data_IF_838757667351
#
_entry.id   IF_838757667351
#
_cell.length_a   1.000
_cell.length_b   1.000
_cell.length_c   1.000
_cell.angle_alpha   90.00
_cell.angle_beta   90.00
_cell.angle_gamma   90.00
#
_symmetry.space_group_name_H-M   'P 1'
#
loop_
_entity.id
_entity.type
_entity.pdbx_description
1 polymer ?
#
# COMPACT_ATOMS: atom_id res chain seq x y z
N UNK A 1 2.74 -18.13 20.46
CA UNK A 1 0.64 -18.71 20.18
C UNK A 1 0.87 -17.89 18.42
N UNK A 2 0.29 -19.34 17.56
CA UNK A 2 -0.77 -18.54 16.49
C UNK A 2 -1.33 -17.86 16.82
N UNK A 3 -0.84 -16.79 16.06
CA UNK A 3 -2.19 -15.47 16.22
C UNK A 3 -3.14 -15.38 15.38
N UNK A 4 -4.52 -15.34 15.23
CA UNK A 4 -5.33 -15.41 14.06
C UNK A 4 -4.76 -14.45 12.57
N UNK A 5 -5.18 -14.66 11.97
CA UNK A 5 -4.80 -14.03 10.33
C UNK A 5 -5.31 -12.67 10.29
N UNK A 6 -4.47 -11.31 9.87
CA UNK A 6 -4.40 -9.89 10.05
C UNK A 6 -5.14 -9.89 9.01
N UNK A 7 -6.12 -8.87 8.70
CA UNK A 7 -6.18 -8.10 7.10
C UNK A 7 -5.20 -7.25 7.37
N UNK A 8 -4.74 -6.70 5.83
CA UNK A 8 -3.77 -5.61 5.63
C UNK A 8 -3.96 -4.52 6.87
N UNK A 9 -5.46 -3.59 6.51
CA UNK A 9 -5.11 -2.84 7.72
C UNK A 9 -5.38 -2.82 9.07
N UNK A 10 -5.54 -3.77 9.63
CA UNK A 10 -5.08 -4.31 11.39
C UNK A 10 -3.96 -4.50 11.36
N UNK A 11 -3.36 -5.13 10.60
CA UNK A 11 -2.15 -5.16 10.81
C UNK A 11 -1.35 -4.01 10.65
N UNK A 12 -1.34 -3.45 10.08
CA UNK A 12 -0.79 -2.05 9.79
C UNK A 12 -1.54 -0.74 10.74
N UNK A 13 -2.39 -0.97 11.33
CA UNK A 13 -3.06 -0.05 12.23
C UNK A 13 -2.45 -0.90 13.71
N UNK A 14 -2.19 -1.76 14.03
CA UNK A 14 -1.77 -2.67 15.09
C UNK A 14 -0.25 -2.05 15.13
N UNK A 15 0.26 -2.39 14.09
CA UNK A 15 1.72 -2.07 14.47
C UNK A 15 2.20 -0.36 14.82
N UNK A 16 1.20 0.35 13.89
CA UNK A 16 1.50 2.00 14.31
C UNK A 16 0.87 2.32 15.68
N UNK A 17 0.25 1.38 16.69
CA UNK A 17 -0.66 1.26 17.82
C UNK A 17 0.98 0.79 18.82
N UNK A 18 1.36 -0.05 18.28
CA UNK A 18 2.81 -0.56 19.00
C UNK A 18 2.14 -1.95 19.78
N UNK A 19 1.23 -2.38 19.34
CA UNK A 19 0.42 -3.54 19.36
C UNK A 19 1.26 -4.91 18.78
N UNK A 20 1.21 -6.50 19.34
CA UNK A 20 1.63 -7.44 18.68
C UNK A 20 0.67 -7.77 17.58
N UNK A 21 1.45 -7.99 16.08
CA UNK A 21 1.28 -8.47 14.76
C UNK A 21 1.26 -9.52 14.52
N UNK A 22 0.54 -10.36 13.47
CA UNK A 22 0.65 -11.84 12.98
C UNK A 22 1.92 -11.43 11.88
N UNK A 23 2.25 -10.80 11.43
CA UNK A 23 3.62 -11.02 10.84
C UNK A 23 4.15 -8.95 10.28
N UNK A 24 5.32 -8.66 10.08
CA UNK A 24 5.47 -7.45 10.12
C UNK A 24 4.91 -6.57 8.59
N UNK A 25 4.14 -6.05 8.83
CA UNK A 25 3.75 -4.86 7.40
C UNK A 25 4.91 -4.53 6.86
N UNK A 26 4.93 -4.52 5.44
CA UNK A 26 5.48 -3.67 4.24
C UNK A 26 4.98 -2.94 3.37
N UNK A 27 5.59 -2.08 3.09
CA UNK A 27 5.76 -1.19 1.80
C UNK A 27 6.65 -0.96 1.07
N UNK A 28 6.23 -0.34 -0.58
CA UNK A 28 7.26 0.44 -0.91
C UNK A 28 7.38 1.69 -1.20
N UNK A 29 8.08 2.69 -1.08
CA UNK A 29 7.58 3.78 -1.89
C UNK A 29 8.09 4.22 -3.02
N UNK A 30 7.41 3.65 -4.16
CA UNK A 30 7.52 3.74 -5.32
C UNK A 30 6.60 5.05 -6.02
N UNK A 31 6.97 5.78 -7.28
CA UNK A 31 6.64 6.80 -8.21
C UNK A 31 6.69 6.23 -9.20
N UNK A 32 5.09 6.71 -10.06
CA UNK A 32 4.43 6.24 -11.46
C UNK A 32 4.81 7.57 -12.11
N UNK A 33 5.35 7.21 -13.46
CA UNK A 33 4.87 8.14 -15.00
C UNK A 33 3.90 7.97 -15.33
N UNK A 34 2.16 8.55 -14.64
CA UNK A 34 1.22 7.91 -15.84
C UNK A 34 1.06 9.30 -16.94
N UNK A 35 1.57 9.90 -17.05
CA UNK A 35 1.64 11.01 -18.33
C UNK A 35 0.64 11.90 -18.33
N UNK A 36 0.41 11.94 -17.10
CA UNK A 36 -0.90 13.42 -16.82
C UNK A 36 -2.39 12.91 -16.43
N UNK A 37 -2.10 11.68 -16.53
CA UNK A 37 -3.55 10.79 -16.11
C UNK A 37 -3.66 9.96 -14.60
N UNK A 38 -5.00 10.65 -14.59
CA UNK A 38 -5.32 10.27 -13.01
C UNK A 38 -5.60 8.77 -12.74
N UNK A 39 -6.58 8.37 -14.02
CA UNK A 39 -7.09 7.25 -14.00
C UNK A 39 -5.58 6.23 -14.53
N UNK A 40 -4.55 6.31 -15.36
CA UNK A 40 -3.47 5.60 -15.42
C UNK A 40 -3.05 5.39 -14.22
N UNK A 41 -2.84 6.18 -13.24
CA UNK A 41 -1.99 6.48 -11.92
C UNK A 41 -2.60 5.61 -11.30
N UNK A 42 -4.37 5.73 -10.98
CA UNK A 42 -5.17 4.05 -9.94
C UNK A 42 -4.92 3.26 -10.61
N UNK A 43 -4.71 2.87 -11.62
CA UNK A 43 -4.30 1.58 -12.51
C UNK A 43 -2.92 1.01 -11.90
N UNK A 44 -2.11 1.76 -12.49
CA UNK A 44 -0.24 1.26 -12.01
C UNK A 44 -0.48 1.33 -10.15
N UNK A 45 -1.26 1.66 -10.02
CA UNK A 45 -1.14 1.98 -8.15
C UNK A 45 -1.51 0.63 -8.05
N UNK A 46 -3.15 -0.14 -8.13
CA UNK A 46 -3.58 -1.26 -7.77
C UNK A 46 -2.52 -2.10 -8.77
N UNK A 47 -1.84 -2.12 -9.70
CA UNK A 47 -1.30 -3.71 -10.10
C UNK A 47 -0.05 -3.39 -9.36
N UNK A 48 1.03 -2.61 -9.08
CA UNK A 48 1.77 -2.64 -8.51
C UNK A 48 1.32 -3.02 -6.80
N UNK A 49 0.77 -2.45 -5.96
CA UNK A 49 0.39 -2.65 -4.43
C UNK A 49 0.05 -3.97 -4.25
N UNK A 50 -1.47 -4.25 -4.76
CA UNK A 50 -1.84 -5.21 -5.04
C UNK A 50 -2.05 -6.81 -5.69
N UNK A 51 -1.75 -6.51 -6.94
CA UNK A 51 -1.58 -7.50 -7.97
C UNK A 51 -0.33 -8.11 -8.26
N UNK A 52 0.63 -7.04 -7.98
CA UNK A 52 1.87 -7.80 -8.09
C UNK A 52 3.20 -8.35 -7.02
N UNK A 53 3.03 -7.25 -5.75
CA UNK A 53 3.11 -7.65 -4.60
C UNK A 53 2.76 -7.72 -3.41
N UNK A 54 1.27 -7.59 -3.36
CA UNK A 54 0.79 -7.86 -2.44
C UNK A 54 0.62 -7.30 -1.02
N UNK A 55 0.77 -5.97 -1.25
CA UNK A 55 2.06 -4.91 0.05
C UNK A 55 0.75 -4.94 0.94
N UNK A 56 1.20 -4.19 1.81
CA UNK A 56 -0.10 -3.77 3.10
C UNK A 56 -0.27 -2.67 3.29
N UNK A 57 0.21 -1.63 2.76
CA UNK A 57 -0.15 0.04 2.53
C UNK A 57 -0.52 -0.02 0.88
N UNK A 58 -1.19 0.42 0.12
CA UNK A 58 -1.31 1.01 -0.83
C UNK A 58 -1.23 2.99 -0.76
N UNK A 59 -0.34 3.27 -1.38
CA UNK A 59 0.66 4.51 -1.56
C UNK A 59 0.50 5.39 -2.74
N UNK A 60 -1.01 6.15 -2.44
CA UNK A 60 -1.41 6.74 -3.74
C UNK A 60 -0.47 8.09 -3.72
N UNK A 61 1.02 8.12 -5.01
CA UNK A 61 1.32 9.15 -5.59
C UNK A 61 0.99 10.65 -6.33
N UNK A 62 0.26 11.10 -6.22
CA UNK A 62 -0.04 12.11 -7.60
C UNK A 62 1.17 13.60 -7.72
N UNK A 63 2.26 12.34 -8.66
CA UNK A 63 3.21 13.48 -9.54
C UNK A 63 2.58 14.18 -10.61
N UNK A 64 1.12 14.32 -10.37
CA UNK A 64 0.58 15.34 -11.35
C UNK A 64 0.94 16.65 -11.11
N UNK A 65 0.94 17.55 -11.63
CA UNK A 65 1.56 19.02 -12.17
C UNK A 65 0.10 19.50 -11.37
N UNK A 66 0.28 20.13 -10.48
CA UNK A 66 -1.00 21.11 -9.64
C UNK A 66 -1.31 22.37 -11.03
N UNK A 67 -2.30 22.96 -10.80
CA UNK A 67 -2.82 23.71 -11.50
C UNK A 67 -1.72 24.82 -10.91
#
# INVERSE_FOLDING_TARGET
MMMDEMTKTERVMAAVMGEEVDRIPVCFWHHFKPGGSGRRMAEATLEFFEAEFDLDILKIMPDLPYP
#
